data_IF_000252531860
#
_entry.id   IF_000252531860
#
_cell.length_a   1.000
_cell.length_b   1.000
_cell.length_c   1.000
_cell.angle_alpha   90.00
_cell.angle_beta   90.00
_cell.angle_gamma   90.00
#
_symmetry.space_group_name_H-M   'P 1'
#
loop_
_entity.id
_entity.type
_entity.pdbx_description
1 polymer ?
#
# COMPACT_ATOMS: atom_id res chain seq x y z
N UNK A 1 -7.04 -12.25 -14.28
CA UNK A 1 -6.10 -13.01 -15.35
C UNK A 1 -5.67 -13.70 -14.70
N UNK A 2 -5.55 -14.02 -13.13
CA UNK A 2 -4.93 -15.41 -12.08
C UNK A 2 -5.94 -16.16 -12.42
N UNK A 3 -7.05 -16.22 -12.89
CA UNK A 3 -8.30 -17.20 -12.95
C UNK A 3 -7.84 -18.15 -13.78
N UNK A 4 -6.90 -17.75 -14.36
CA UNK A 4 -6.92 -18.52 -15.62
C UNK A 4 -5.15 -19.79 -15.44
N UNK A 5 -5.05 -19.51 -14.40
CA UNK A 5 -3.63 -20.22 -13.91
C UNK A 5 -4.79 -21.61 -13.34
N UNK A 6 -3.66 -22.31 -14.20
CA UNK A 6 -3.86 -24.27 -14.29
C UNK A 6 -3.74 -24.79 -13.22
N UNK A 7 -2.55 -24.83 -12.33
CA UNK A 7 -2.39 -25.75 -11.17
C UNK A 7 -1.72 -23.80 -10.20
N UNK A 8 -1.32 -25.09 -8.77
CA UNK A 8 -0.94 -23.82 -7.55
C UNK A 8 0.53 -23.11 -7.88
N UNK A 9 1.50 -24.20 -8.01
CA UNK A 9 2.67 -23.13 -9.00
C UNK A 9 2.36 -22.04 -9.53
N UNK A 10 1.65 -22.18 -11.07
CA UNK A 10 1.74 -21.19 -11.85
C UNK A 10 0.68 -20.25 -11.01
N UNK A 11 -0.14 -20.50 -10.32
CA UNK A 11 -1.19 -19.25 -9.67
C UNK A 11 -0.31 -18.72 -8.64
N UNK A 12 0.36 -19.25 -7.64
CA UNK A 12 1.44 -18.70 -6.92
C UNK A 12 2.67 -17.92 -7.72
N UNK A 13 3.17 -18.06 -8.63
CA UNK A 13 4.08 -17.30 -9.40
C UNK A 13 3.72 -16.09 -10.00
N UNK A 14 2.26 -16.03 -10.32
CA UNK A 14 1.44 -14.75 -10.37
C UNK A 14 1.46 -13.97 -9.40
N UNK A 15 0.43 -14.50 -8.51
CA UNK A 15 0.82 -13.79 -6.87
C UNK A 15 1.70 -12.97 -6.77
N UNK A 16 3.20 -13.80 -6.72
CA UNK A 16 4.27 -13.33 -6.62
C UNK A 16 4.64 -12.20 -7.65
N UNK A 17 4.52 -12.44 -8.53
CA UNK A 17 5.43 -11.22 -9.86
C UNK A 17 4.30 -10.28 -9.65
N UNK A 18 2.80 -9.94 -8.86
CA UNK A 18 2.27 -8.75 -8.49
C UNK A 18 2.50 -8.01 -7.39
N UNK A 19 2.86 -9.05 -6.41
CA UNK A 19 3.66 -8.55 -4.98
C UNK A 19 4.80 -7.99 -5.29
N UNK A 20 6.09 -8.62 -5.93
CA UNK A 20 6.93 -7.83 -6.52
C UNK A 20 6.62 -6.17 -7.01
N UNK A 21 5.90 -6.25 -7.77
CA UNK A 21 5.16 -4.83 -8.28
C UNK A 21 4.67 -4.03 -7.52
N UNK A 22 4.32 -4.50 -7.06
CA UNK A 22 3.58 -3.89 -5.58
C UNK A 22 4.31 -3.22 -4.64
N UNK A 23 5.43 -4.17 -4.19
CA UNK A 23 6.54 -3.51 -3.42
C UNK A 23 7.31 -2.85 -4.01
N UNK A 24 7.79 -2.51 -5.33
CA UNK A 24 8.03 -1.24 -5.52
C UNK A 24 7.71 0.07 -5.95
N UNK A 25 6.24 -0.49 -5.85
CA UNK A 25 5.24 0.76 -6.06
C UNK A 25 5.52 1.13 -4.43
N UNK A 26 5.68 0.35 -3.62
CA UNK A 26 5.78 1.06 -1.77
C UNK A 26 7.46 2.03 -1.84
N UNK A 27 8.14 1.07 -2.57
CA UNK A 27 9.26 1.72 -2.19
C UNK A 27 9.69 3.34 -2.72
N UNK A 28 8.79 3.68 -4.37
CA UNK A 28 8.37 4.99 -5.00
C UNK A 28 7.70 5.89 -4.00
N UNK A 29 6.45 5.15 -3.16
CA UNK A 29 6.25 6.06 -2.00
C UNK A 29 6.92 6.23 -0.94
N UNK A 30 7.47 5.25 -0.51
CA UNK A 30 8.70 5.95 0.85
C UNK A 30 9.41 7.02 0.14
N UNK A 31 10.24 6.37 -1.13
CA UNK A 31 11.07 7.67 -0.97
C UNK A 31 10.81 8.89 -1.63
N UNK A 32 9.18 9.29 -2.27
CA UNK A 32 8.98 10.51 -2.31
C UNK A 32 8.10 11.43 -0.79
N UNK A 33 7.17 10.29 0.21
CA UNK A 33 7.23 10.76 1.36
C UNK A 33 8.54 11.33 2.09
N UNK A 34 9.74 10.78 2.29
CA UNK A 34 10.93 10.86 2.78
C UNK A 34 11.18 12.40 1.98
N UNK A 35 11.17 12.52 1.13
CA UNK A 35 11.40 14.16 0.07
C UNK A 35 10.53 15.04 0.26
N UNK A 36 9.42 14.65 0.05
CA UNK A 36 8.75 15.95 0.95
C UNK A 36 8.55 16.06 2.46
N UNK A 37 8.70 15.62 3.33
CA UNK A 37 9.65 15.53 4.38
C UNK A 37 10.54 16.22 5.07
N UNK A 38 11.70 15.89 4.22
CA UNK A 38 12.94 15.79 4.60
C UNK A 38 13.77 17.15 3.75
N UNK A 39 12.76 18.02 2.82
CA UNK A 39 13.46 18.95 2.03
C UNK A 39 12.32 20.29 2.08
N UNK A 40 11.84 21.21 3.37
CA UNK A 40 11.23 22.12 3.34
C UNK A 40 11.84 23.10 2.55
N UNK A 41 12.80 23.30 1.85
CA UNK A 41 13.36 24.52 1.39
C UNK A 41 12.77 24.93 -0.32
N UNK A 42 12.36 23.69 -0.72
CA UNK A 42 12.03 23.63 -2.09
C UNK A 42 10.97 24.96 -2.82
N UNK A 43 10.67 25.40 -3.45
CA UNK A 43 10.04 26.61 -3.89
C UNK A 43 8.49 26.22 -3.89
N UNK A 44 7.99 26.67 -3.73
CA UNK A 44 6.05 26.46 -3.46
C UNK A 44 5.41 25.70 -4.74
N UNK A 45 5.41 26.08 -5.92
CA UNK A 45 5.28 25.64 -6.92
C UNK A 45 5.68 24.07 -7.17
N UNK A 46 7.25 23.69 -7.03
CA UNK A 46 7.73 22.53 -7.16
C UNK A 46 6.78 21.58 -5.43
N UNK A 47 6.16 22.00 -4.67
CA UNK A 47 5.18 21.48 -3.71
C UNK A 47 4.60 20.95 -4.22
N UNK A 48 3.60 22.10 -4.84
CA UNK A 48 2.05 21.54 -5.00
C UNK A 48 2.70 20.28 -6.10
N UNK A 49 3.35 20.68 -7.10
CA UNK A 49 3.27 19.37 -7.83
C UNK A 49 4.06 17.77 -7.09
N UNK A 50 4.92 18.35 -6.37
CA UNK A 50 5.36 17.06 -5.45
C UNK A 50 3.88 16.41 -4.69
N UNK A 51 3.53 17.17 -3.98
CA UNK A 51 2.11 16.59 -3.10
C UNK A 51 1.26 15.75 -4.20
N UNK A 52 0.81 16.41 -5.49
CA UNK A 52 0.12 15.82 -6.33
C UNK A 52 0.80 14.23 -6.99
N UNK A 53 1.82 14.01 -6.99
CA UNK A 53 2.21 13.05 -7.39
C UNK A 53 2.77 11.87 -6.26
N UNK A 54 3.15 12.63 -5.27
CA UNK A 54 2.86 11.63 -4.05
C UNK A 54 1.34 11.19 -3.65
N UNK A 55 0.52 11.62 -3.55
CA UNK A 55 -1.04 11.42 -3.54
C UNK A 55 -1.24 10.39 -4.62
N UNK A 56 -1.26 10.53 -5.77
CA UNK A 56 -1.01 10.17 -6.45
C UNK A 56 -0.56 8.66 -6.61
N UNK A 57 0.58 8.46 -6.57
CA UNK A 57 0.97 6.98 -6.22
C UNK A 57 0.46 6.37 -4.35
N UNK A 58 0.22 7.09 -3.69
CA UNK A 58 -0.42 7.11 -2.32
C UNK A 58 -2.24 6.48 -2.96
N UNK A 59 -2.79 6.88 -3.35
CA UNK A 59 -4.12 6.34 -4.13
C UNK A 59 -3.73 4.93 -4.98
N UNK A 60 -2.74 5.01 -5.81
CA UNK A 60 -2.95 3.55 -6.25
C UNK A 60 -1.95 2.34 -5.65
N UNK A 61 -1.19 3.06 -5.02
CA UNK A 61 -0.75 2.17 -4.08
C UNK A 61 -1.84 1.07 -3.10
N UNK A 62 -2.75 2.08 -2.42
CA UNK A 62 -3.50 1.57 -1.24
C UNK A 62 -4.79 0.55 -2.27
N UNK A 63 -5.10 1.10 -3.56
CA UNK A 63 -6.08 0.66 -4.45
C UNK A 63 -5.71 -0.50 -4.50
N UNK A 64 -4.35 -0.79 -5.57
CA UNK A 64 -3.95 -1.86 -5.83
C UNK A 64 -3.88 -3.31 -4.53
N UNK A 65 -3.29 -2.61 -3.19
CA UNK A 65 -2.96 -3.40 -2.51
C UNK A 65 -4.61 -3.91 -1.93
N UNK A 66 -5.85 -3.02 -2.20
CA UNK A 66 -6.93 -3.40 -1.48
C UNK A 66 -7.57 -4.62 -2.74
N UNK A 67 -7.59 -4.02 -3.75
CA UNK A 67 -8.63 -4.61 -5.05
C UNK A 67 -8.02 -5.50 -5.51
N UNK A 68 -6.33 -5.79 -5.37
CA UNK A 68 -5.60 -6.68 -6.51
C UNK A 68 -4.80 -7.64 -5.19
N UNK A 69 -3.99 -7.10 -4.27
CA UNK A 69 -2.85 -8.09 -3.37
C UNK A 69 -3.86 -8.44 -2.39
N UNK A 70 -4.78 -8.00 -1.41
CA UNK A 70 -5.48 -8.83 -0.83
C UNK A 70 -6.48 -10.01 -1.02
N UNK A 71 -6.92 -9.63 -2.02
CA UNK A 71 -7.84 -10.93 -2.92
C UNK A 71 -6.83 -12.09 -3.26
N UNK A 72 -6.15 -12.17 -3.89
CA UNK A 72 -5.10 -12.94 -4.30
C UNK A 72 -4.38 -13.29 -3.34
N UNK A 73 -3.73 -12.87 -2.06
CA UNK A 73 -3.56 -13.51 -0.29
C UNK A 73 -4.89 -14.05 0.33
N UNK A 74 -5.84 -13.98 -0.11
CA UNK A 74 -6.96 -14.53 0.87
C UNK A 74 -7.45 -15.88 -0.36
N UNK A 75 -7.38 -15.89 -1.55
CA UNK A 75 -7.64 -16.90 -2.37
C UNK A 75 -6.34 -18.30 -2.36
N UNK A 76 -4.90 -17.88 -1.59
CA UNK A 76 -3.89 -18.73 -1.59
C UNK A 76 -4.51 -19.16 -0.05
N UNK A 77 -4.47 -17.90 0.95
CA UNK A 77 -5.11 -18.85 2.34
C UNK A 77 -5.76 -19.70 2.45
N UNK A 78 -7.15 -19.53 1.86
CA UNK A 78 -8.40 -20.33 1.39
C UNK A 78 -7.60 -21.62 0.70
N UNK A 79 -6.89 -21.92 -0.20
CA UNK A 79 -6.46 -22.98 -0.90
C UNK A 79 -5.72 -24.04 -0.24
N UNK A 80 -4.65 -23.20 1.00
CA UNK A 80 -3.88 -23.65 1.76
C UNK A 80 -4.33 -24.59 3.00
N UNK A 81 -5.36 -23.80 3.75
CA UNK A 81 -6.26 -23.49 4.74
C UNK A 81 -5.72 -24.04 5.92
N UNK A 82 -4.69 -23.65 6.34
CA UNK A 82 -3.80 -23.69 7.23
C UNK A 82 -3.59 -22.95 8.51
N UNK A 83 -4.94 -21.53 8.74
CA UNK A 83 -5.25 -20.48 10.11
C UNK A 83 -4.51 -19.44 8.68
N UNK A 84 -4.49 -19.22 7.83
CA UNK A 84 -3.95 -18.23 7.17
C UNK A 84 -5.10 -17.06 6.94
N UNK A 85 -6.47 -17.64 6.76
CA UNK A 85 -7.57 -16.77 6.57
C UNK A 85 -7.98 -16.47 7.76
N UNK A 86 -8.31 -17.25 8.99
CA UNK A 86 -8.22 -16.33 10.68
C UNK A 86 -7.01 -14.94 10.94
N UNK A 87 -5.75 -14.86 10.13
CA UNK A 87 -5.01 -14.51 10.33
C UNK A 87 -5.51 -12.91 9.58
N UNK A 88 -5.96 -13.36 8.29
CA UNK A 88 -6.06 -12.27 7.59
C UNK A 88 -7.40 -11.74 8.17
N UNK A 89 -8.10 -12.16 8.37
CA UNK A 89 -9.33 -11.76 9.26
C UNK A 89 -8.94 -10.76 10.37
N UNK A 90 -8.22 -11.05 10.84
CA UNK A 90 -7.26 -9.71 12.12
C UNK A 90 -6.84 -8.65 11.42
N UNK A 91 -5.94 -8.90 10.61
CA UNK A 91 -5.16 -8.29 10.14
C UNK A 91 -5.60 -6.87 8.91
N UNK A 92 -6.47 -7.24 8.01
CA UNK A 92 -7.01 -6.94 6.88
C UNK A 92 -7.72 -5.37 7.72
N UNK A 93 -8.81 -5.89 8.72
CA UNK A 93 -9.43 -4.36 9.24
C UNK A 93 -8.62 -3.25 9.71
N UNK A 94 -7.95 -3.55 10.60
CA UNK A 94 -6.52 -2.65 10.29
C UNK A 94 -5.78 -1.85 9.60
N UNK A 95 -5.37 -2.47 8.56
CA UNK A 95 -5.16 -2.05 6.93
C UNK A 95 -6.01 -1.55 7.05
N UNK A 96 -7.35 -1.07 6.66
CA UNK A 96 -8.57 -0.78 6.08
C UNK A 96 -8.32 0.88 6.97
N UNK A 97 -8.33 0.80 8.06
CA UNK A 97 -8.17 1.77 8.79
C UNK A 97 -7.27 2.85 8.35
N UNK A 98 -6.08 2.14 8.05
CA UNK A 98 -5.05 3.09 7.34
C UNK A 98 -4.88 3.69 6.01
N UNK A 99 -5.93 2.83 5.28
CA UNK A 99 -6.43 2.90 3.93
C UNK A 99 -7.41 4.16 3.95
N UNK A 100 -8.41 3.95 4.81
CA UNK A 100 -9.13 5.50 4.96
C UNK A 100 -8.36 6.36 5.66
N UNK A 101 -7.64 6.63 6.00
CA UNK A 101 -6.56 7.53 6.05
C UNK A 101 -5.82 8.31 5.67
N UNK A 102 -5.18 7.58 4.76
CA UNK A 102 -4.91 7.89 3.05
C UNK A 102 -5.44 8.15 2.13
N UNK A 103 -6.91 7.83 2.06
CA UNK A 103 -7.96 8.57 1.26
C UNK A 103 -8.16 9.91 1.54
N UNK A 104 -8.62 10.01 3.29
CA UNK A 104 -8.53 11.38 3.77
C UNK A 104 -7.78 12.38 3.62
N UNK A 105 -6.36 12.17 3.42
CA UNK A 105 -5.38 12.55 3.58
C UNK A 105 -5.22 13.42 1.84
N UNK A 106 -5.66 12.30 0.98
CA UNK A 106 -5.88 13.01 -0.44
C UNK A 106 -6.51 13.63 -0.74
N UNK A 107 -7.71 13.76 -0.24
CA UNK A 107 -9.11 14.44 -0.16
C UNK A 107 -8.98 15.84 0.08
N UNK A 108 -8.33 15.78 1.33
CA UNK A 108 -7.39 17.16 1.88
C UNK A 108 -6.61 18.15 1.34
N UNK A 109 -5.96 17.37 0.64
CA UNK A 109 -5.05 18.24 -0.36
C UNK A 109 -5.78 18.87 -1.78
N UNK A 110 -6.88 17.53 -2.50
CA UNK A 110 -7.65 18.36 -3.59
C UNK A 110 -8.32 19.07 -3.00
N UNK A 111 -9.20 19.17 -2.12
CA UNK A 111 -9.73 20.44 -1.06
C UNK A 111 -8.80 21.94 -1.41
N UNK A 112 -7.63 21.54 -0.80
CA UNK A 112 -6.44 22.38 -0.13
C UNK A 112 -6.10 22.74 -1.58
N UNK A 113 -6.18 22.30 -2.54
CA UNK A 113 -5.01 22.39 -3.83
C UNK A 113 -6.00 24.17 -4.07
N UNK A 114 -7.06 24.30 -3.72
CA UNK A 114 -7.43 25.67 -4.33
C UNK A 114 -7.64 26.81 -3.32
N UNK A 115 -6.77 26.68 -2.31
CA UNK A 115 -6.48 27.58 -1.60
C UNK A 115 -4.87 27.15 -1.09
N UNK A 116 -4.63 28.56 -0.93
CA UNK A 116 -2.73 29.02 -1.31
C UNK A 116 -2.33 28.21 -0.06
N UNK A 117 -3.12 28.40 1.83
CA UNK A 117 -2.43 28.35 2.77
C UNK A 117 -2.40 26.90 3.35
N UNK A 118 -2.78 25.86 2.26
CA UNK A 118 -3.29 24.61 2.66
C UNK A 118 -2.23 23.73 3.04
N UNK A 119 -1.37 23.75 1.75
CA UNK A 119 0.22 22.99 2.31
C UNK A 119 0.79 22.65 2.97
N UNK A 120 0.85 24.04 3.72
CA UNK A 120 1.98 23.52 4.94
C UNK A 120 1.29 22.97 6.33
N UNK A 121 -0.08 23.14 6.75
CA UNK A 121 -1.04 22.33 7.29
C UNK A 121 -1.18 20.74 6.86
N UNK A 122 -0.96 20.38 5.51
CA UNK A 122 -0.24 18.86 5.07
C UNK A 122 0.98 18.86 5.15
N UNK A 123 1.91 19.13 5.30
CA UNK A 123 3.19 18.97 6.04
C UNK A 123 3.45 18.51 6.90
N UNK A 124 2.80 19.80 7.95
CA UNK A 124 2.75 18.59 9.31
C UNK A 124 2.10 17.07 9.76
N UNK A 125 1.15 16.71 8.90
CA UNK A 125 0.15 15.72 8.51
C UNK A 125 1.26 14.57 8.11
N UNK A 126 2.14 15.04 7.43
CA UNK A 126 3.04 13.86 6.70
C UNK A 126 3.67 13.02 7.68
N UNK A 127 3.91 13.56 9.01
CA UNK A 127 4.80 12.91 10.12
C UNK A 127 3.89 11.74 10.43
N UNK A 128 2.28 12.06 10.43
CA UNK A 128 1.46 11.49 11.06
C UNK A 128 1.21 9.86 10.14
N UNK A 129 0.82 11.04 9.24
CA UNK A 129 0.68 9.45 7.85
C UNK A 129 1.91 8.86 7.37
N UNK A 130 3.04 9.32 7.70
CA UNK A 130 4.21 8.13 7.10
C UNK A 130 4.51 6.90 8.63
N UNK A 131 3.95 7.59 9.75
CA UNK A 131 3.72 6.39 10.81
C UNK A 131 2.53 5.66 10.19
N UNK A 132 1.58 5.91 9.92
CA UNK A 132 0.09 4.86 9.35
C UNK A 132 0.67 4.08 8.33
N UNK A 133 1.25 4.85 7.45
CA UNK A 133 1.90 3.72 6.19
C UNK A 133 3.00 2.48 7.20
N UNK A 134 3.66 3.23 7.57
CA UNK A 134 4.81 2.58 8.06
C UNK A 134 4.37 1.42 9.05
N UNK A 135 3.34 1.42 9.83
CA UNK A 135 2.62 0.10 10.58
C UNK A 135 1.81 -0.58 9.52
N UNK A 136 1.10 -0.10 8.78
CA UNK A 136 0.54 -0.41 7.40
C UNK A 136 1.58 -1.55 6.94
N UNK A 137 2.50 -1.30 6.30
CA UNK A 137 3.76 -2.05 5.70
C UNK A 137 4.02 -2.68 6.87
N UNK A 138 4.33 -3.10 7.77
CA UNK A 138 4.43 -3.90 8.46
C UNK A 138 3.63 -5.34 8.69
N UNK A 139 1.95 -4.55 8.26
CA UNK A 139 1.29 -5.56 8.65
C UNK A 139 0.92 -6.35 7.64
N UNK A 140 0.93 -5.94 6.19
CA UNK A 140 0.99 -6.22 5.06
C UNK A 140 2.26 -7.03 4.65
N UNK A 141 3.38 -6.94 5.29
CA UNK A 141 4.22 -8.03 5.44
C UNK A 141 4.21 -9.34 6.13
N UNK A 142 3.47 -9.16 7.41
CA UNK A 142 2.85 -9.95 8.26
C UNK A 142 1.99 -10.99 7.15
N UNK A 143 1.54 -10.40 6.43
CA UNK A 143 0.32 -11.08 5.33
C UNK A 143 1.25 -11.51 4.14
N UNK A 144 2.29 -11.31 3.35
CA UNK A 144 2.83 -11.45 2.64
C UNK A 144 3.56 -12.73 3.11
N UNK A 145 4.62 -12.70 4.24
CA UNK A 145 5.41 -13.80 4.82
C UNK A 145 4.14 -14.87 4.87
N UNK A 146 2.94 -14.50 5.54
CA UNK A 146 2.27 -15.59 6.22
C UNK A 146 1.28 -16.63 5.24
N UNK A 147 1.01 -15.89 4.40
CA UNK A 147 -0.15 -16.16 3.35
C UNK A 147 0.65 -16.58 1.83
N UNK A 148 1.80 -16.25 1.45
CA UNK A 148 2.38 -16.61 0.06
C UNK A 148 3.98 -16.95 0.04
N UNK A 149 4.82 -16.02 1.02
CA UNK A 149 6.33 -16.79 0.92
C UNK A 149 6.26 -18.39 1.92
N UNK A 150 5.66 -17.98 2.81
CA UNK A 150 5.21 -19.74 3.84
C UNK A 150 5.01 -20.35 3.00
N UNK A 151 4.34 -20.71 1.72
CA UNK A 151 3.91 -21.70 0.59
C UNK A 151 5.50 -21.83 -0.74
N UNK A 152 5.95 -21.43 -0.18
CA UNK A 152 6.95 -21.34 -1.21
C UNK A 152 7.14 -22.79 -1.66
N UNK A 153 7.53 -23.52 -0.84
CA UNK A 153 8.20 -24.77 -0.70
C UNK A 153 7.36 -25.96 -1.05
N UNK A 154 5.84 -25.16 -0.59
CA UNK A 154 5.23 -26.37 -0.85
C UNK A 154 4.12 -26.18 -2.60
N UNK A 155 4.77 -25.62 -3.35
CA UNK A 155 4.14 -25.06 -4.50
C UNK A 155 5.48 -25.74 -5.36
N UNK A 156 6.37 -25.73 -5.40
CA UNK A 156 8.16 -25.79 -5.82
C UNK A 156 8.28 -26.81 -6.93
#
# INVERSE_FOLDING_TARGET
MLENCNDAKERWGGVNDLIDKWLKERQGLIVQLCDLSGNPGSSQENKVERFQSFCQILVDYVSVGHFEVYEQLLSEAAEFNDGGTELANKIIPKIQVSTEIALNFNDRFDNIHKVDDGIEGLILELETLGKTLEDRFELEDVLIESLHKAHEDSVA
#
